data_IF_046215134045
#
_entry.id   IF_046215134045
#
_cell.length_a   1.000
_cell.length_b   1.000
_cell.length_c   1.000
_cell.angle_alpha   90.00
_cell.angle_beta   90.00
_cell.angle_gamma   90.00
#
_symmetry.space_group_name_H-M   'P 1'
#
loop_
_entity.id
_entity.type
_entity.pdbx_description
1 polymer ?
#
# COMPACT_ATOMS: atom_id res chain seq x y z
N UNK A 1 1.79 -15.62 19.23
CA UNK A 1 0.36 -16.08 20.30
C UNK A 1 0.01 -17.98 20.28
N UNK A 2 -0.19 -18.11 21.41
CA UNK A 2 -0.58 -19.47 22.12
C UNK A 2 -1.77 -19.85 21.88
N UNK A 3 -2.20 -20.76 21.02
CA UNK A 3 -3.53 -21.71 20.82
C UNK A 3 -3.03 -22.77 22.30
N UNK A 4 -4.11 -23.36 23.48
CA UNK A 4 -3.38 -24.18 24.23
C UNK A 4 -4.55 -25.01 23.87
N UNK A 5 -4.61 -26.45 23.74
CA UNK A 5 -5.30 -27.82 23.18
C UNK A 5 -5.75 -28.92 24.78
N UNK A 6 -6.25 -28.62 24.97
CA UNK A 6 -7.24 -28.93 26.79
C UNK A 6 -7.85 -30.74 26.45
N UNK A 7 -7.06 -31.58 27.34
CA UNK A 7 -8.47 -33.03 27.01
C UNK A 7 -8.48 -33.21 28.37
N UNK A 8 -9.46 -33.45 28.59
CA UNK A 8 -10.31 -33.55 30.20
C UNK A 8 -9.78 -32.81 31.24
N UNK A 9 -9.08 -31.25 31.19
CA UNK A 9 -8.98 -30.58 31.85
C UNK A 9 -7.36 -30.42 31.59
N UNK A 10 -6.50 -31.51 31.14
CA UNK A 10 -4.92 -31.27 31.42
C UNK A 10 -4.63 -30.76 29.84
N UNK A 11 -3.51 -29.74 29.89
CA UNK A 11 -2.82 -29.04 28.36
C UNK A 11 -2.13 -30.13 27.81
N UNK A 12 -2.70 -30.68 26.68
CA UNK A 12 -1.95 -31.40 26.05
C UNK A 12 -0.94 -31.05 24.60
N UNK A 13 -1.26 -29.95 24.43
CA UNK A 13 -0.56 -29.09 23.45
C UNK A 13 -1.02 -28.01 23.52
N UNK A 14 0.69 -26.96 22.83
CA UNK A 14 0.80 -25.57 23.00
C UNK A 14 1.21 -25.37 21.67
N UNK A 15 0.32 -24.76 20.62
CA UNK A 15 0.69 -24.46 19.10
C UNK A 15 1.03 -23.04 19.13
N UNK A 16 2.37 -22.78 18.91
CA UNK A 16 3.05 -21.69 18.51
C UNK A 16 2.33 -20.86 17.15
N UNK A 17 1.25 -19.99 17.09
CA UNK A 17 1.12 -19.44 15.83
C UNK A 17 2.01 -17.96 15.94
N UNK A 18 3.61 -18.61 15.34
CA UNK A 18 4.12 -17.46 14.11
C UNK A 18 3.46 -17.13 13.17
N UNK A 19 3.07 -16.07 12.74
CA UNK A 19 2.63 -15.50 11.62
C UNK A 19 1.26 -15.67 11.27
N UNK A 20 0.63 -14.48 12.48
CA UNK A 20 -0.63 -14.14 11.97
C UNK A 20 -0.22 -13.18 10.50
N UNK A 21 -1.62 -13.31 9.10
CA UNK A 21 -1.05 -12.82 8.13
C UNK A 21 -0.91 -11.06 8.15
N UNK A 22 0.21 -10.33 7.93
CA UNK A 22 0.49 -8.81 7.94
C UNK A 22 -0.05 -8.48 7.10
N UNK A 23 -1.80 -8.14 7.34
CA UNK A 23 -2.48 -7.60 6.62
C UNK A 23 -2.08 -6.05 5.90
N UNK A 24 -2.43 -5.79 4.76
CA UNK A 24 -2.30 -4.63 4.11
C UNK A 24 -2.81 -3.16 4.87
N UNK A 25 -2.29 -2.43 5.66
CA UNK A 25 -2.63 -1.37 6.34
C UNK A 25 -2.88 0.10 5.20
N UNK A 26 -4.27 0.25 4.62
CA UNK A 26 -4.77 1.32 3.74
C UNK A 26 -4.70 2.14 4.22
N UNK A 27 -5.17 2.33 5.69
CA UNK A 27 -5.39 3.52 6.61
C UNK A 27 -3.95 4.38 6.14
N UNK A 28 -3.22 3.47 7.18
CA UNK A 28 -1.93 3.55 7.22
C UNK A 28 -1.24 4.23 6.30
N UNK A 29 -1.33 3.89 4.99
CA UNK A 29 -0.81 3.84 3.38
C UNK A 29 -1.68 4.97 2.59
N UNK A 30 -2.63 5.28 3.32
CA UNK A 30 -3.47 6.54 2.65
C UNK A 30 -3.12 8.34 3.80
N UNK A 31 -2.47 7.65 5.13
CA UNK A 31 -1.66 8.55 5.87
C UNK A 31 -0.36 9.29 5.36
N UNK A 32 0.23 8.08 5.40
CA UNK A 32 1.72 8.14 4.70
C UNK A 32 1.64 8.77 3.12
N UNK A 33 0.48 8.65 2.40
CA UNK A 33 0.92 9.09 0.93
C UNK A 33 -0.15 10.72 1.35
N UNK A 34 -0.82 11.01 1.64
CA UNK A 34 -1.39 12.26 1.70
C UNK A 34 -0.36 13.18 2.64
N UNK A 35 0.19 12.61 3.64
CA UNK A 35 1.35 13.73 4.30
C UNK A 35 2.76 13.75 3.58
N UNK A 36 2.65 12.69 2.23
CA UNK A 36 4.09 12.88 1.61
C UNK A 36 4.38 13.86 0.75
N UNK A 37 5.30 14.64 1.00
CA UNK A 37 5.76 16.06 -0.15
C UNK A 37 5.82 15.57 -1.42
N UNK A 38 6.58 14.79 -1.95
CA UNK A 38 6.46 13.92 -2.77
C UNK A 38 4.77 13.68 -4.00
N UNK A 39 4.42 12.80 -3.13
CA UNK A 39 2.62 12.44 -3.74
C UNK A 39 2.06 13.73 -3.79
N UNK A 40 2.05 14.90 -2.85
CA UNK A 40 1.25 16.31 -3.18
C UNK A 40 1.82 16.99 -4.34
N UNK A 41 3.23 16.88 -4.89
CA UNK A 41 3.93 17.33 -6.16
C UNK A 41 3.36 16.70 -7.01
N UNK A 42 3.25 15.29 -7.23
CA UNK A 42 2.87 14.60 -8.17
C UNK A 42 1.60 14.71 -8.86
N UNK A 43 0.54 14.88 -7.38
CA UNK A 43 -0.44 15.06 -7.86
C UNK A 43 -1.56 16.42 -7.78
N UNK A 44 -0.39 17.61 -7.53
CA UNK A 44 -0.52 18.60 -8.59
C UNK A 44 0.00 19.07 -9.59
N UNK A 45 0.70 18.03 -10.27
CA UNK A 45 1.53 18.35 -11.27
C UNK A 45 1.52 17.57 -12.46
N UNK A 46 0.74 16.53 -12.21
CA UNK A 46 -0.20 15.60 -13.26
C UNK A 46 -0.93 16.13 -13.90
N UNK A 47 -0.93 16.20 -15.26
CA UNK A 47 -2.22 15.95 -16.11
C UNK A 47 -3.09 15.12 -16.14
N UNK A 48 -2.92 13.85 -15.81
CA UNK A 48 -3.91 12.83 -15.64
C UNK A 48 -4.84 13.18 -14.22
N UNK A 49 -5.54 14.53 -13.81
CA UNK A 49 -6.33 14.48 -12.90
C UNK A 49 -7.60 13.37 -12.85
N UNK A 50 -7.95 13.15 -13.49
CA UNK A 50 -8.85 11.69 -13.35
C UNK A 50 -8.09 10.80 -12.74
N UNK A 51 -6.95 10.07 -12.98
CA UNK A 51 -6.28 9.11 -12.47
C UNK A 51 -5.99 9.63 -10.66
N UNK A 52 -5.75 10.84 -10.51
CA UNK A 52 -5.54 11.16 -9.00
C UNK A 52 -6.99 11.15 -8.50
N UNK A 53 -8.01 11.72 -9.08
CA UNK A 53 -9.03 11.36 -7.93
C UNK A 53 -9.72 9.98 -7.74
N UNK A 54 -9.34 8.95 -9.10
CA UNK A 54 -9.48 7.37 -8.74
C UNK A 54 -8.58 7.02 -8.16
N UNK A 55 -7.20 6.90 -7.79
CA UNK A 55 -6.30 6.66 -6.71
C UNK A 55 -6.98 6.57 -5.34
N UNK A 56 -7.23 7.98 -5.31
CA UNK A 56 -7.49 9.01 -4.04
C UNK A 56 -8.67 8.10 -3.74
N UNK A 57 -9.99 8.00 -4.21
CA UNK A 57 -11.25 7.39 -4.04
C UNK A 57 -10.80 5.96 -3.72
N UNK A 58 -10.19 5.42 -4.47
CA UNK A 58 -9.66 4.16 -4.42
C UNK A 58 -9.28 3.38 -2.68
N UNK A 59 -8.10 4.92 -2.63
CA UNK A 59 -7.13 4.27 -1.03
C UNK A 59 -8.01 4.74 0.32
N UNK A 60 -9.21 5.57 0.07
CA UNK A 60 -10.54 5.75 0.69
C UNK A 60 -10.96 4.55 1.02
N UNK A 61 -11.71 3.92 0.09
CA UNK A 61 -12.54 2.76 -0.20
C UNK A 61 -12.02 1.71 0.53
N UNK A 62 -10.38 1.37 0.49
CA UNK A 62 -9.72 0.09 1.13
C UNK A 62 -9.69 0.28 2.47
N UNK A 63 -8.79 2.10 2.53
CA UNK A 63 -9.06 2.33 4.20
C UNK A 63 -10.31 2.08 4.71
N UNK A 64 -11.68 1.99 4.17
CA UNK A 64 -13.01 1.19 4.55
C UNK A 64 -13.39 -0.01 4.66
N UNK A 65 -12.22 -0.91 4.30
CA UNK A 65 -12.62 -2.77 4.62
C UNK A 65 -12.94 -2.50 2.97
N UNK A 66 -13.06 -2.20 2.22
CA UNK A 66 -12.90 -2.91 0.80
C UNK A 66 -12.02 -3.46 0.07
N UNK A 67 -12.23 -4.68 0.00
CA UNK A 67 -11.49 -5.56 -0.84
C UNK A 67 -10.45 -4.39 -2.24
N UNK A 68 -9.32 -4.56 -1.65
CA UNK A 68 -8.08 -3.89 -2.45
C UNK A 68 -8.36 -4.92 -3.97
N UNK A 69 -7.99 -4.04 -5.10
CA UNK A 69 -8.20 -4.02 -6.81
C UNK A 69 -6.43 -4.08 -7.03
N UNK A 70 -5.66 -4.64 -6.83
CA UNK A 70 -4.02 -4.16 -6.90
C UNK A 70 -3.88 -3.81 -8.61
N UNK A 71 -4.21 -4.27 -9.15
CA UNK A 71 -4.10 -4.33 -10.54
C UNK A 71 -4.53 -2.65 -10.90
N UNK A 72 -5.97 -2.32 -10.40
CA UNK A 72 -6.50 -1.17 -10.64
C UNK A 72 -5.69 -0.16 -9.63
N UNK A 73 -5.71 -0.19 -8.82
CA UNK A 73 -4.69 0.94 -7.83
C UNK A 73 -3.50 1.04 -8.78
N UNK A 74 -2.80 0.32 -9.43
CA UNK A 74 -1.45 0.52 -10.43
C UNK A 74 -1.63 0.79 -11.16
N UNK A 75 -2.84 0.98 -12.08
CA UNK A 75 -3.28 1.46 -13.22
C UNK A 75 -3.47 2.91 -12.98
N UNK A 76 -3.71 3.56 -12.03
CA UNK A 76 -4.36 4.58 -11.45
C UNK A 76 -3.06 5.51 -11.41
N UNK A 77 -2.00 4.98 -10.21
CA UNK A 77 -0.74 5.27 -9.94
C UNK A 77 0.29 5.67 -11.13
N UNK A 78 0.20 4.46 -12.04
CA UNK A 78 0.76 4.73 -13.04
C UNK A 78 0.15 5.47 -13.82
N UNK A 79 -1.08 6.09 -14.38
CA UNK A 79 -1.68 6.94 -14.86
C UNK A 79 -1.36 8.47 -14.26
N UNK A 80 -1.23 8.63 -12.92
CA UNK A 80 -0.61 9.69 -12.34
C UNK A 80 0.93 9.81 -12.72
N UNK A 81 1.73 9.29 -12.88
CA UNK A 81 3.30 9.30 -12.84
C UNK A 81 3.31 9.31 -14.52
N UNK A 82 2.44 8.93 -15.92
CA UNK A 82 2.57 9.12 -17.29
C UNK A 82 1.99 10.48 -17.54
N UNK A 83 1.53 11.15 -16.67
CA UNK A 83 1.05 12.48 -16.57
C UNK A 83 2.44 13.71 -16.30
N UNK A 84 3.20 13.62 -15.60
CA UNK A 84 4.03 13.99 -14.98
C UNK A 84 5.04 14.50 -16.30
N UNK A 85 5.25 15.60 -16.65
CA UNK A 85 6.23 16.87 -17.15
C UNK A 85 8.06 16.22 -16.51
N UNK A 86 7.50 16.35 -15.25
CA UNK A 86 8.68 16.16 -14.20
C UNK A 86 9.15 14.48 -13.73
N UNK A 87 9.63 13.68 -14.17
CA UNK A 87 9.70 12.17 -13.19
C UNK A 87 9.86 12.12 -11.60
N UNK A 88 9.72 11.71 -11.25
CA UNK A 88 9.86 11.38 -9.63
C UNK A 88 11.25 11.42 -9.49
N UNK A 89 11.30 12.02 -8.37
CA UNK A 89 12.83 11.82 -7.42
C UNK A 89 13.16 10.64 -7.06
N UNK A 90 14.44 9.81 -7.17
CA UNK A 90 15.08 9.38 -6.08
C UNK A 90 14.67 9.25 -4.34
N UNK A 91 14.72 10.72 -3.69
CA UNK A 91 14.58 10.61 -2.50
C UNK A 91 12.93 10.48 -2.29
N UNK A 92 12.03 10.65 -3.45
CA UNK A 92 10.53 10.59 -3.28
C UNK A 92 10.27 9.51 -3.64
N UNK A 93 10.78 8.65 -4.52
CA UNK A 93 10.59 7.13 -4.69
C UNK A 93 10.62 6.13 -3.70
N UNK A 94 11.84 6.59 -3.14
CA UNK A 94 12.82 6.28 -1.95
C UNK A 94 11.52 6.02 -0.15
N UNK A 95 10.75 7.70 -0.38
CA UNK A 95 9.84 7.81 0.57
C UNK A 95 8.55 6.74 0.26
N UNK A 96 7.84 6.73 -0.98
CA UNK A 96 7.06 5.59 -1.19
C UNK A 96 7.16 4.47 -1.02
N UNK A 97 8.45 4.06 -1.15
CA UNK A 97 8.93 2.71 -0.88
C UNK A 97 9.16 2.48 0.66
N UNK A 98 9.49 2.92 1.30
CA UNK A 98 9.05 3.54 3.13
C UNK A 98 7.80 3.09 3.79
N UNK A 99 6.75 4.13 2.83
CA UNK A 99 5.43 3.91 2.69
C UNK A 99 4.34 2.33 2.69
N UNK A 100 5.18 1.95 1.34
CA UNK A 100 4.48 0.78 0.87
C UNK A 100 5.31 -0.36 2.15
N UNK A 101 6.15 -0.05 2.38
CA UNK A 101 6.43 -1.42 3.44
C UNK A 101 6.20 -1.19 4.90
N UNK A 102 6.30 -0.08 5.18
CA UNK A 102 5.91 0.42 6.54
C UNK A 102 4.41 0.10 6.90
N UNK A 103 3.52 0.03 5.76
CA UNK A 103 2.18 -0.47 5.60
C UNK A 103 1.63 -2.04 5.22
N UNK A 104 2.77 -2.47 4.90
CA UNK A 104 2.60 -3.94 4.48
C UNK A 104 1.80 -4.38 3.21
N UNK A 105 2.24 -3.21 2.29
CA UNK A 105 1.67 -3.11 0.88
C UNK A 105 1.72 -4.39 0.11
N UNK A 106 1.22 -4.74 -1.14
CA UNK A 106 1.52 -6.35 -1.87
C UNK A 106 1.82 -5.17 -3.12
N UNK A 107 2.39 -3.94 -3.42
CA UNK A 107 3.08 -3.44 -4.23
C UNK A 107 4.86 -2.58 -3.76
N UNK A 108 5.50 -2.05 -4.45
CA UNK A 108 6.11 -1.43 -4.49
C UNK A 108 6.50 -0.11 -5.80
N UNK A 109 8.06 0.47 -5.69
CA UNK A 109 7.79 1.65 -6.61
C UNK A 109 9.07 0.90 -7.31
N UNK A 110 9.43 1.21 -8.68
CA UNK A 110 10.49 1.00 -9.84
C UNK A 110 10.96 2.39 -9.53
N UNK A 111 12.41 2.74 -10.19
CA UNK A 111 13.00 4.00 -9.79
C UNK A 111 12.39 4.89 -10.63
N UNK A 112 11.70 4.93 -12.22
CA UNK A 112 10.51 5.59 -12.62
C UNK A 112 9.40 6.22 -11.96
N UNK A 113 9.08 5.70 -10.86
CA UNK A 113 8.29 5.87 -9.62
C UNK A 113 6.45 5.11 -9.66
N UNK A 114 6.69 4.59 -10.96
CA UNK A 114 5.70 3.24 -11.64
C UNK A 114 5.18 2.08 -10.82
N UNK A 115 4.52 1.81 -10.29
CA UNK A 115 4.35 0.52 -9.10
C UNK A 115 4.93 -0.49 -9.81
N UNK A 116 5.08 -1.14 -9.06
CA UNK A 116 5.00 -2.90 -8.87
C UNK A 116 4.44 -3.69 -8.13
N UNK A 117 3.90 -4.64 -8.37
CA UNK A 117 2.90 -5.41 -7.55
C UNK A 117 4.13 -6.94 -7.12
N UNK A 118 3.86 -7.07 -6.34
CA UNK A 118 4.38 -8.16 -5.58
C UNK A 118 3.70 -9.67 -5.85
N UNK A 119 4.35 -10.31 -6.07
CA UNK A 119 3.30 -11.40 -6.41
C UNK A 119 3.07 -12.10 -4.91
N UNK A 120 1.95 -12.65 -5.12
CA UNK A 120 1.40 -13.52 -3.37
C UNK A 120 2.51 -14.77 -3.62
#
# INVERSE_FOLDING_TARGET
MNIETYENGVLIEVQEIDNFPILPNWTGAKIGFLSDAGYQRITSQTTQILAVTRLESAVLDYASGMHPTYNLFKSFWDGVIAGLAIAPTSGEVNAWKAIATNTYMQFTFAENGTMILLEE
#
